data_IF_848314726813
#
_entry.id   IF_848314726813
#
_cell.length_a   1.000
_cell.length_b   1.000
_cell.length_c   1.000
_cell.angle_alpha   90.00
_cell.angle_beta   90.00
_cell.angle_gamma   90.00
#
_symmetry.space_group_name_H-M   'P 1'
#
loop_
_entity.id
_entity.type
_entity.pdbx_description
1 polymer ?
#
# COMPACT_ATOMS: atom_id res chain seq x y z
N UNK A 1 -0.82 -0.47 -25.27
CA UNK A 1 -1.80 -0.54 -24.39
C UNK A 1 -2.59 0.26 -23.66
N UNK A 2 -3.82 -0.14 -23.94
CA UNK A 2 -5.01 0.91 -23.95
C UNK A 2 -4.96 1.48 -22.45
N UNK A 3 -5.14 2.53 -22.62
CA UNK A 3 -4.72 3.73 -21.35
C UNK A 3 -6.41 3.48 -20.74
N UNK A 4 -6.63 3.09 -19.50
CA UNK A 4 -7.38 2.88 -18.80
C UNK A 4 -8.32 4.09 -18.60
N UNK A 5 -9.75 4.55 -18.53
CA UNK A 5 -10.03 5.94 -18.61
C UNK A 5 -10.58 6.69 -17.41
N UNK A 6 -9.55 5.95 -16.58
CA UNK A 6 -9.13 6.45 -15.14
C UNK A 6 -7.76 6.44 -14.93
N UNK A 7 -7.46 7.53 -13.78
CA UNK A 7 -5.68 6.89 -13.10
C UNK A 7 -6.14 6.80 -11.84
N UNK A 8 -5.18 5.95 -11.68
CA UNK A 8 -4.83 4.97 -10.38
C UNK A 8 -3.68 5.52 -9.67
N UNK A 9 -3.82 5.24 -8.54
CA UNK A 9 -2.48 5.90 -7.49
C UNK A 9 -2.37 4.93 -6.59
N UNK A 10 -1.05 4.48 -6.35
CA UNK A 10 -1.01 3.90 -5.55
C UNK A 10 -0.33 4.58 -4.13
N UNK A 11 -0.77 3.80 -2.41
CA UNK A 11 -0.13 4.70 -1.34
C UNK A 11 0.34 3.25 -0.65
N UNK A 12 1.80 3.71 -0.71
CA UNK A 12 2.69 2.33 0.34
C UNK A 12 2.77 3.28 1.37
N UNK A 13 2.18 3.34 2.73
CA UNK A 13 2.64 3.91 3.76
C UNK A 13 3.77 2.88 4.43
N UNK A 14 5.18 4.11 4.57
CA UNK A 14 5.96 3.56 4.75
C UNK A 14 6.76 4.05 6.28
N UNK A 15 6.45 5.34 6.62
CA UNK A 15 6.76 5.65 7.92
C UNK A 15 6.65 5.56 9.09
N UNK A 16 6.56 4.32 9.32
CA UNK A 16 6.35 3.74 10.46
C UNK A 16 7.79 3.07 10.83
N UNK A 17 8.20 3.25 12.35
CA UNK A 17 9.18 3.05 13.22
C UNK A 17 9.97 1.65 13.02
N UNK A 18 9.49 0.71 12.78
CA UNK A 18 9.60 -0.74 12.81
C UNK A 18 10.64 -1.21 14.31
N UNK A 19 10.36 -0.39 15.14
CA UNK A 19 11.01 -0.67 16.31
C UNK A 19 11.50 -1.98 16.99
N UNK A 20 10.06 -3.14 16.17
CA UNK A 20 10.41 -4.56 17.12
C UNK A 20 11.50 -5.35 16.13
N UNK A 21 12.07 -4.56 15.16
CA UNK A 21 13.17 -4.92 14.00
C UNK A 21 14.90 -4.51 14.87
N UNK A 22 14.66 -3.68 15.52
CA UNK A 22 15.69 -2.72 15.95
C UNK A 22 16.54 -2.61 14.46
N UNK A 23 16.07 -2.52 13.12
CA UNK A 23 16.97 -2.04 12.05
C UNK A 23 15.54 -1.51 10.86
N UNK A 24 16.24 -1.05 9.94
CA UNK A 24 15.15 -0.59 8.70
C UNK A 24 14.93 -1.96 8.28
N UNK A 25 13.72 -2.11 8.55
CA UNK A 25 12.90 -3.31 8.47
C UNK A 25 12.53 -3.68 6.26
N UNK A 26 12.67 -2.26 5.91
CA UNK A 26 11.84 -2.03 4.81
C UNK A 26 13.42 -2.18 3.62
N UNK A 27 14.55 -2.00 4.19
CA UNK A 27 15.85 -2.02 3.61
C UNK A 27 16.55 -3.45 3.77
N UNK A 28 15.83 -4.29 4.48
CA UNK A 28 16.16 -5.72 4.37
C UNK A 28 15.87 -6.26 3.34
N UNK A 29 16.77 -7.42 3.03
CA UNK A 29 16.44 -8.40 2.19
C UNK A 29 15.74 -9.37 2.38
N UNK A 30 14.66 -9.45 1.30
CA UNK A 30 13.78 -10.58 1.25
C UNK A 30 14.02 -11.26 -0.07
N UNK A 31 14.28 -12.77 0.08
CA UNK A 31 15.09 -13.72 -0.76
C UNK A 31 16.58 -12.45 -2.04
N UNK A 32 16.87 -12.14 -0.95
CA UNK A 32 18.46 -11.05 -1.42
C UNK A 32 17.44 -9.87 -2.36
N UNK A 33 16.62 -9.48 -1.92
CA UNK A 33 16.36 -8.09 -2.27
C UNK A 33 15.30 -7.11 -1.33
N UNK A 34 15.51 -5.91 -1.30
CA UNK A 34 15.45 -5.33 -0.17
C UNK A 34 13.39 -4.97 -0.38
N UNK A 35 12.98 -5.69 1.05
CA UNK A 35 11.02 -5.27 1.23
C UNK A 35 10.84 -4.68 0.07
N UNK A 36 10.89 -3.25 0.52
CA UNK A 36 10.32 -2.10 -0.25
C UNK A 36 10.33 -2.32 -1.90
N UNK A 37 11.47 -2.76 -2.35
CA UNK A 37 11.72 -2.73 -4.68
C UNK A 37 10.80 -3.84 -4.59
N UNK A 38 10.41 -5.23 -3.60
CA UNK A 38 9.85 -6.27 -3.83
C UNK A 38 8.07 -5.45 -3.77
N UNK A 39 8.17 -4.37 -3.17
CA UNK A 39 6.58 -4.05 -3.30
C UNK A 39 6.11 -3.00 -4.02
N UNK A 40 7.26 -2.00 -4.22
CA UNK A 40 7.32 -0.69 -5.11
C UNK A 40 7.28 -1.75 -6.84
N UNK A 41 8.00 -2.86 -7.18
CA UNK A 41 8.12 -3.84 -8.28
C UNK A 41 6.28 -4.20 -8.65
N UNK A 42 5.86 -4.91 -7.61
CA UNK A 42 4.25 -5.67 -7.61
C UNK A 42 3.39 -4.29 -7.80
N UNK A 43 3.21 -3.27 -7.24
CA UNK A 43 2.90 -2.08 -7.74
C UNK A 43 3.45 -1.44 -9.18
N UNK A 44 4.62 -1.56 -9.81
CA UNK A 44 4.95 -1.32 -11.09
C UNK A 44 4.25 -1.82 -12.41
N UNK A 45 4.53 -3.43 -11.75
CA UNK A 45 3.89 -4.60 -12.47
C UNK A 45 2.70 -4.73 -12.71
N UNK A 46 2.12 -4.32 -11.85
CA UNK A 46 0.25 -4.66 -11.59
C UNK A 46 0.12 -3.32 -12.31
N UNK A 47 0.51 -2.31 -12.81
CA UNK A 47 0.24 -1.50 -14.01
C UNK A 47 -0.36 -0.32 -13.33
N UNK A 48 -0.15 0.15 -11.95
CA UNK A 48 -0.83 1.22 -11.56
C UNK A 48 -0.26 2.82 -12.16
N UNK A 49 -0.43 3.63 -12.27
CA UNK A 49 -0.62 4.93 -12.54
C UNK A 49 0.89 5.67 -12.28
N UNK A 50 0.66 5.64 -10.98
CA UNK A 50 1.48 6.83 -9.97
C UNK A 50 1.69 5.54 -8.55
N UNK A 51 3.17 5.65 -8.21
CA UNK A 51 3.31 5.00 -7.14
C UNK A 51 3.78 6.12 -6.02
N UNK A 52 3.39 6.18 -4.52
CA UNK A 52 3.54 7.16 -3.86
C UNK A 52 3.31 6.57 -2.55
N UNK A 53 5.00 6.75 -1.97
CA UNK A 53 5.57 6.32 -0.98
C UNK A 53 5.66 7.17 0.25
N UNK A 54 5.08 6.88 1.04
CA UNK A 54 5.01 8.12 2.37
C UNK A 54 6.15 7.64 3.52
N UNK A 55 7.04 8.88 3.49
CA UNK A 55 7.82 8.11 4.26
C UNK A 55 8.27 9.52 5.75
N UNK A 56 9.11 9.16 6.97
CA UNK A 56 9.24 10.38 7.50
C UNK A 56 10.45 10.87 6.99
N UNK A 57 10.37 12.17 6.94
CA UNK A 57 11.23 13.13 5.77
C UNK A 57 12.52 13.10 6.87
N UNK A 58 12.60 12.27 8.32
CA UNK A 58 14.15 12.37 9.07
C UNK A 58 14.52 10.84 9.14
N UNK A 59 13.74 10.21 7.66
CA UNK A 59 14.60 8.75 7.07
C UNK A 59 15.27 8.88 5.97
N UNK A 60 15.92 9.10 6.31
CA UNK A 60 17.31 9.49 5.27
C UNK A 60 17.91 8.44 4.72
N UNK A 61 17.99 7.18 5.27
CA UNK A 61 18.19 5.75 4.22
C UNK A 61 17.06 5.57 3.59
N UNK A 62 16.09 5.43 3.79
CA UNK A 62 14.92 5.16 2.55
C UNK A 62 14.93 5.99 1.72
N UNK A 63 14.80 7.53 2.25
CA UNK A 63 14.48 8.61 0.82
C UNK A 63 16.07 8.68 -0.05
N UNK A 64 17.07 7.95 0.57
CA UNK A 64 17.93 8.08 -0.82
C UNK A 64 18.09 7.13 -1.46
N UNK A 65 17.33 5.35 -0.36
CA UNK A 65 16.94 4.31 -1.57
C UNK A 65 16.33 4.94 -2.27
N UNK A 66 14.94 5.62 -2.28
CA UNK A 66 14.21 5.86 -2.92
C UNK A 66 14.49 6.57 -4.33
N UNK A 67 15.58 7.35 -4.58
CA UNK A 67 15.94 7.99 -5.63
C UNK A 67 15.94 7.18 -6.22
N UNK A 68 16.20 6.38 -6.06
CA UNK A 68 16.95 5.26 -7.88
C UNK A 68 15.30 4.78 -7.97
N UNK A 69 14.58 4.78 -7.97
CA UNK A 69 12.97 4.62 -8.28
C UNK A 69 12.12 5.29 -9.00
N UNK A 70 11.75 5.14 -9.91
CA UNK A 70 10.56 6.13 -10.13
C UNK A 70 8.83 6.18 -9.51
N UNK A 71 9.15 6.71 -8.42
CA UNK A 71 7.99 7.23 -7.49
C UNK A 71 8.55 8.15 -6.84
N UNK A 72 6.46 8.41 -6.77
CA UNK A 72 6.75 9.83 -5.71
C UNK A 72 6.92 9.66 -4.20
N UNK A 73 7.46 10.53 -3.87
CA UNK A 73 8.20 10.42 -2.70
C UNK A 73 6.84 11.36 -1.24
N UNK A 74 5.95 10.85 -0.90
CA UNK A 74 5.26 12.11 0.29
C UNK A 74 6.14 11.97 1.78
N UNK A 75 7.09 12.69 1.89
CA UNK A 75 7.55 13.11 2.91
C UNK A 75 7.23 14.03 3.89
N UNK A 76 6.63 13.12 5.03
CA UNK A 76 6.53 13.96 6.22
C UNK A 76 6.85 14.79 7.43
N UNK A 77 7.41 15.84 7.58
CA UNK A 77 7.97 16.52 8.91
C UNK A 77 7.06 15.98 10.17
N UNK A 78 5.96 16.04 10.38
CA UNK A 78 5.10 16.19 10.98
C UNK A 78 5.34 13.98 11.83
N UNK A 79 4.89 13.66 12.78
CA UNK A 79 4.56 12.27 13.06
C UNK A 79 3.71 11.84 12.51
N UNK A 80 3.66 10.54 12.08
CA UNK A 80 2.28 9.89 11.31
C UNK A 80 2.55 8.71 12.36
N UNK A 81 1.66 8.46 13.83
CA UNK A 81 1.86 7.67 14.77
C UNK A 81 0.90 6.35 14.07
N UNK A 82 0.16 6.08 13.50
CA UNK A 82 -1.15 5.47 12.99
C UNK A 82 -0.67 5.26 11.72
N UNK A 83 -0.91 4.31 10.91
CA UNK A 83 -1.19 3.99 9.07
C UNK A 83 -2.10 4.74 8.60
N UNK A 84 -3.18 5.23 9.07
CA UNK A 84 -4.13 5.99 8.89
C UNK A 84 -4.04 7.33 8.70
N UNK A 85 -2.77 7.62 9.16
CA UNK A 85 -2.49 9.36 9.26
C UNK A 85 -1.09 9.13 7.86
N UNK A 86 -0.72 8.16 7.94
CA UNK A 86 0.26 7.91 6.19
C UNK A 86 -0.89 7.60 5.31
N UNK A 87 -1.73 6.91 5.54
CA UNK A 87 -2.86 7.48 4.27
C UNK A 87 -3.11 8.77 4.01
N UNK A 88 -3.53 9.34 5.06
CA UNK A 88 -4.04 10.80 4.58
C UNK A 88 -2.64 11.73 4.21
N UNK A 89 -1.73 11.58 4.89
CA UNK A 89 -0.62 12.48 3.89
C UNK A 89 -0.44 11.83 2.65
N UNK A 90 -0.15 10.55 2.31
CA UNK A 90 -0.17 10.39 0.47
C UNK A 90 -1.80 10.56 0.02
N UNK A 91 -2.85 11.02 0.27
CA UNK A 91 -3.81 11.39 -0.29
C UNK A 91 -4.03 12.53 -0.69
N UNK A 92 -3.75 13.60 0.71
CA UNK A 92 -3.48 15.21 0.58
C UNK A 92 -2.11 15.45 -0.35
N UNK A 93 -0.78 14.81 -0.16
CA UNK A 93 0.05 14.71 -1.44
C UNK A 93 -0.42 14.16 -3.46
N UNK A 94 -1.14 13.01 -3.48
CA UNK A 94 -2.11 13.16 -4.43
C UNK A 94 -2.80 14.00 -4.54
N UNK A 95 -3.91 14.56 -3.94
CA UNK A 95 -4.74 15.86 -4.18
C UNK A 95 -4.06 16.94 -5.10
N UNK A 96 -2.82 17.12 -4.32
CA UNK A 96 -2.03 18.18 -4.20
C UNK A 96 -1.11 18.46 -5.60
N UNK A 97 -0.91 16.87 -5.79
CA UNK A 97 0.02 17.12 -7.02
C UNK A 97 -0.24 16.50 -8.58
N UNK A 98 -1.69 15.48 -8.40
CA UNK A 98 -2.25 15.60 -9.89
C UNK A 98 -3.12 15.77 -9.86
N UNK A 99 -4.39 16.39 -9.16
CA UNK A 99 -5.46 17.23 -8.92
C UNK A 99 -6.25 15.69 -9.44
N UNK A 100 -6.56 14.47 -8.58
CA UNK A 100 -7.62 13.77 -9.56
C UNK A 100 -8.93 13.87 -9.21
N UNK A 101 -9.59 13.07 -10.41
CA UNK A 101 -10.82 13.12 -10.55
C UNK A 101 -11.67 11.95 -9.86
N UNK A 102 -12.89 12.59 -9.39
CA UNK A 102 -13.85 11.42 -8.82
C UNK A 102 -14.00 10.25 -9.34
N UNK A 103 -13.71 9.71 -10.41
CA UNK A 103 -13.65 8.61 -11.23
C UNK A 103 -12.18 7.73 -11.22
N UNK A 104 -10.99 8.56 -10.68
CA UNK A 104 -9.89 8.11 -10.23
C UNK A 104 -9.94 7.12 -9.28
N UNK A 105 -8.63 6.27 -9.04
CA UNK A 105 -8.68 5.39 -8.12
C UNK A 105 -7.77 5.18 -7.42
N UNK A 106 -7.67 5.14 -5.89
CA UNK A 106 -6.29 4.74 -5.43
C UNK A 106 -6.46 3.42 -4.59
N UNK A 107 -5.25 2.94 -4.28
CA UNK A 107 -5.22 1.81 -4.32
C UNK A 107 -3.91 1.63 -2.81
N UNK A 108 -4.38 0.37 -1.94
CA UNK A 108 -3.39 0.39 -0.40
C UNK A 108 -2.86 -0.55 -0.33
N UNK A 109 -1.77 -1.02 0.08
CA UNK A 109 -0.95 -2.01 0.64
C UNK A 109 0.60 -1.85 1.56
N UNK A 110 0.49 -2.01 2.74
CA UNK A 110 1.61 -1.80 3.33
C UNK A 110 3.08 -1.85 3.12
N UNK A 111 3.72 -1.14 3.36
CA UNK A 111 5.06 -1.07 2.64
C UNK A 111 5.92 -2.32 3.08
N UNK A 112 5.12 -3.41 4.17
CA UNK A 112 6.18 -4.80 4.40
C UNK A 112 5.90 -5.57 4.04
N UNK A 113 4.83 -5.68 3.04
CA UNK A 113 4.04 -7.05 2.19
C UNK A 113 5.13 -7.40 0.76
N UNK A 114 6.13 -7.87 1.06
CA UNK A 114 6.76 -8.36 -0.14
C UNK A 114 6.40 -9.69 -0.73
N UNK A 115 5.67 -10.11 -0.69
CA UNK A 115 4.72 -10.91 -1.50
C UNK A 115 3.49 -10.49 -2.36
N UNK A 116 3.32 -9.25 -1.88
CA UNK A 116 2.57 -8.39 -2.43
C UNK A 116 2.47 -9.00 -4.38
N UNK A 117 1.49 -9.45 -4.57
CA UNK A 117 1.51 -9.72 -5.81
C UNK A 117 0.70 -8.65 -6.65
N UNK A 118 1.32 -8.71 -8.09
CA UNK A 118 1.28 -7.56 -9.12
C UNK A 118 0.17 -7.93 -10.28
N UNK A 119 -0.24 -9.31 -10.23
CA UNK A 119 -1.77 -9.89 -10.36
C UNK A 119 -3.17 -9.54 -9.51
N UNK A 120 -2.53 -9.63 -8.61
CA UNK A 120 -3.78 -9.29 -7.44
C UNK A 120 -4.42 -7.45 -7.37
N UNK A 121 -3.21 -6.97 -8.17
CA UNK A 121 -3.49 -4.97 -8.16
C UNK A 121 -3.66 -5.06 -9.76
N UNK A 122 -3.63 -5.86 -10.84
CA UNK A 122 -4.54 -5.63 -11.64
C UNK A 122 -5.60 -6.20 -11.96
N UNK A 123 -5.92 -6.85 -10.97
CA UNK A 123 -7.11 -7.79 -11.25
C UNK A 123 -8.29 -6.96 -10.65
N UNK A 124 -7.44 -5.84 -9.75
CA UNK A 124 -8.40 -4.60 -9.08
C UNK A 124 -8.66 -3.56 -9.74
N UNK A 125 -7.94 -3.00 -10.66
CA UNK A 125 -7.73 -2.13 -11.42
C UNK A 125 -8.57 -2.42 -13.13
N UNK A 126 -8.29 -4.08 -13.27
CA UNK A 126 -9.47 -4.37 -14.52
C UNK A 126 -10.92 -4.56 -14.33
N UNK A 127 -11.15 -4.66 -12.84
CA UNK A 127 -12.48 -4.22 -12.23
C UNK A 127 -13.19 -3.39 -12.14
N UNK A 128 -12.33 -2.31 -12.04
CA UNK A 128 -13.01 -1.45 -11.43
C UNK A 128 -13.65 -0.39 -12.84
N UNK A 129 -14.66 -0.08 -12.52
CA UNK A 129 -15.58 0.39 -13.22
C UNK A 129 -15.91 2.36 -12.91
N UNK A 130 -15.53 3.11 -13.58
CA UNK A 130 -15.68 4.54 -12.94
C UNK A 130 -17.54 5.07 -12.44
N UNK A 131 -17.45 5.64 -11.66
CA UNK A 131 -18.88 6.03 -10.97
C UNK A 131 -19.80 4.84 -10.33
N UNK A 132 -19.37 3.63 -10.51
CA UNK A 132 -20.52 2.35 -10.59
C UNK A 132 -19.75 1.78 -9.15
N UNK A 133 -18.30 1.22 -9.12
CA UNK A 133 -17.77 0.55 -8.08
C UNK A 133 -17.62 1.09 -6.78
N UNK A 134 -17.72 -0.07 -5.77
CA UNK A 134 -17.36 0.77 -4.84
C UNK A 134 -15.71 0.07 -4.72
N UNK A 135 -15.76 0.11 -2.90
CA UNK A 135 -14.28 -0.56 -2.96
C UNK A 135 -13.98 -1.95 -2.94
N UNK A 136 -13.31 -2.21 -3.84
CA UNK A 136 -12.88 -3.96 -4.40
C UNK A 136 -11.70 -3.82 -3.41
N UNK A 137 -11.66 -5.23 -2.94
CA UNK A 137 -10.69 -5.97 -2.26
C UNK A 137 -10.35 -7.29 -2.40
N UNK A 138 -8.87 -7.75 -2.37
CA UNK A 138 -8.84 -9.26 -2.56
C UNK A 138 -9.37 -9.82 -1.85
N UNK A 139 -9.91 -11.26 -2.42
CA UNK A 139 -10.24 -11.92 -1.78
C UNK A 139 -9.34 -13.28 -2.13
N UNK A 140 -9.04 -13.88 -0.63
CA UNK A 140 -8.11 -15.16 -0.55
C UNK A 140 -8.25 -16.21 0.01
N UNK A 141 -9.06 -17.31 -0.02
CA UNK A 141 -10.12 -18.04 0.87
C UNK A 141 -11.23 -17.37 1.57
N UNK A 142 -11.58 -16.64 0.50
CA UNK A 142 -12.87 -15.92 1.73
C UNK A 142 -12.56 -14.81 2.83
N UNK A 143 -11.01 -14.53 2.39
CA UNK A 143 -10.38 -13.53 3.42
C UNK A 143 -9.90 -12.51 2.75
N UNK A 144 -10.38 -11.23 2.69
CA UNK A 144 -10.00 -9.67 2.77
C UNK A 144 -8.64 -9.55 3.02
N UNK A 145 -8.00 -9.20 2.25
CA UNK A 145 -6.79 -8.45 2.12
C UNK A 145 -5.96 -7.62 1.05
N UNK A 146 -4.80 -7.15 1.76
CA UNK A 146 -4.44 -6.43 0.27
C UNK A 146 -4.09 -6.96 -1.09
N UNK A 147 -3.81 -6.21 -2.17
CA UNK A 147 -3.91 -4.73 -2.00
C UNK A 147 -5.71 -4.60 -2.00
N UNK A 148 -5.68 -3.01 -1.68
CA UNK A 148 -7.57 -2.80 -1.58
C UNK A 148 -7.51 -1.35 -2.71
N UNK A 149 -8.19 -1.41 -3.34
CA UNK A 149 -8.45 -0.30 -4.12
C UNK A 149 -10.34 0.37 -3.83
N UNK A 150 -10.53 1.61 -4.14
CA UNK A 150 -10.67 3.21 -3.47
C UNK A 150 -11.04 3.27 -4.48
N UNK A 151 -12.46 3.95 -4.82
CA UNK A 151 -13.14 5.07 -5.72
C UNK A 151 -12.35 6.33 -5.33
N UNK A 152 -11.69 7.41 -6.01
CA UNK A 152 -11.49 8.78 -5.59
C UNK A 152 -12.02 9.78 -4.97
N UNK A 153 -12.99 9.19 -5.29
CA UNK A 153 -14.48 10.95 -4.29
C UNK A 153 -14.61 9.74 -2.38
N UNK A 154 -13.81 8.34 -1.63
CA UNK A 154 -14.08 8.10 -0.92
C UNK A 154 -13.00 8.92 0.08
N UNK A 155 -11.73 9.91 -0.44
CA UNK A 155 -11.11 10.37 0.21
C UNK A 155 -11.50 11.63 1.29
N UNK A 156 -12.79 12.14 0.80
CA UNK A 156 -13.36 12.80 1.77
C UNK A 156 -13.88 12.23 3.15
N UNK A 157 -14.12 10.67 2.78
CA UNK A 157 -14.64 9.60 4.36
C UNK A 157 -13.09 9.86 5.02
N UNK A 158 -12.30 9.68 4.13
CA UNK A 158 -10.82 8.84 4.76
C UNK A 158 -10.18 10.04 5.52
N UNK A 159 -10.72 11.41 5.37
CA UNK A 159 -10.31 12.84 6.36
C UNK A 159 -11.41 12.90 7.00
N UNK A 160 -12.45 12.30 7.11
CA UNK A 160 -13.57 12.05 8.35
C UNK A 160 -13.25 11.32 9.08
N UNK A 161 -12.90 10.50 9.27
CA UNK A 161 -12.40 8.97 9.64
C UNK A 161 -11.70 9.50 11.26
N UNK A 162 -12.01 9.40 12.54
CA UNK A 162 -11.36 9.80 13.85
C UNK A 162 -10.18 9.22 13.59
N UNK A 163 -9.28 9.87 14.98
CA UNK A 163 -8.16 9.88 14.50
C UNK A 163 -7.44 8.83 15.21
N UNK A 164 -8.43 7.79 16.46
CA UNK A 164 -8.31 6.39 16.36
C UNK A 164 -9.35 5.52 15.26
N UNK A 165 -9.64 6.13 13.91
CA UNK A 165 -9.80 5.08 12.97
C UNK A 165 -8.79 4.38 12.28
N UNK A 166 -9.59 3.61 11.69
CA UNK A 166 -8.61 2.81 10.69
C UNK A 166 -9.53 2.41 9.43
N UNK A 167 -8.43 2.14 8.62
CA UNK A 167 -8.84 1.91 6.83
C UNK A 167 -10.43 0.72 6.78
N UNK A 168 -10.02 -0.13 8.12
CA UNK A 168 -11.16 -1.01 8.28
C UNK A 168 -12.36 -0.68 8.52
N UNK A 169 -12.70 0.84 8.96
CA UNK A 169 -13.39 0.94 9.43
C UNK A 169 -15.03 1.43 8.12
N UNK A 170 -13.85 1.80 6.77
CA UNK A 170 -14.52 2.18 5.97
C UNK A 170 -15.29 1.42 5.18
N UNK A 171 -15.20 0.13 5.63
CA UNK A 171 -15.88 -1.49 5.03
C UNK A 171 -17.16 -1.54 5.65
N UNK A 172 -16.98 -0.71 6.96
CA UNK A 172 -18.42 -1.17 7.92
C UNK A 172 -19.29 -0.03 7.22
N UNK A 173 -19.03 0.72 6.93
CA UNK A 173 -19.81 2.05 6.05
C UNK A 173 -19.85 2.00 5.41
N UNK A 174 -19.31 1.34 4.42
CA UNK A 174 -19.39 0.97 2.70
C UNK A 174 -19.84 -0.11 2.16
N UNK A 175 -20.46 -0.13 1.06
CA UNK A 175 -20.45 -1.03 0.19
C UNK A 175 -19.32 -1.26 0.19
N UNK A 176 -18.67 -2.74 -0.63
CA UNK A 176 -17.59 -3.08 -0.78
C UNK A 176 -17.69 -4.66 -1.87
N UNK A 177 -16.66 -4.90 -2.65
CA UNK A 177 -17.01 -6.48 -4.05
C UNK A 177 -15.65 -6.83 -3.63
N UNK A 178 -15.94 -8.18 -3.41
CA UNK A 178 -15.14 -9.07 -3.52
C UNK A 178 -14.52 -9.30 -4.95
N UNK A 179 -12.79 -9.35 -4.84
CA UNK A 179 -11.88 -9.92 -6.16
C UNK A 179 -11.37 -11.32 -6.04
N UNK A 180 -11.79 -12.36 -5.92
CA UNK A 180 -11.36 -13.17 -5.81
C UNK A 180 -9.74 -13.88 -6.28
N UNK A 181 -9.24 -13.75 -5.39
CA UNK A 181 -7.58 -14.05 -6.14
C UNK A 181 -7.40 -15.88 -5.73
N UNK A 182 -6.45 -16.39 -7.01
CA UNK A 182 -5.71 -17.68 -6.72
C UNK A 182 -4.80 -18.27 -5.90
N UNK A 183 -4.21 -16.99 -5.72
CA UNK A 183 -2.65 -17.02 -5.38
C UNK A 183 -2.74 -17.01 -3.67
N UNK A 184 -1.62 -17.26 -3.42
CA UNK A 184 -1.29 -16.91 -1.87
C UNK A 184 -1.90 -15.76 -1.39
N UNK A 185 -2.72 -15.66 0.11
CA UNK A 185 -2.49 -14.30 0.70
C UNK A 185 -0.80 -13.50 1.31
N UNK A 186 -1.00 -12.89 0.39
CA UNK A 186 0.82 -11.44 0.96
C UNK A 186 0.68 -11.53 2.44
N UNK A 187 1.71 -11.68 3.02
CA UNK A 187 2.81 -11.82 4.56
C UNK A 187 2.77 -10.58 4.60
N UNK A 188 3.05 -10.25 5.67
CA UNK A 188 4.10 -9.08 6.18
C UNK A 188 5.21 -9.48 6.69
N UNK A 189 6.35 -9.25 6.51
CA UNK A 189 7.87 -9.30 7.81
C UNK A 189 7.80 -8.57 8.96
N UNK A 190 6.99 -9.18 10.36
CA UNK A 190 7.27 -8.15 11.20
C UNK A 190 8.63 -8.30 12.21
N UNK A 191 8.69 -9.63 12.04
CA UNK A 191 9.81 -10.02 12.54
C UNK A 191 10.93 -10.78 11.49
N UNK A 192 12.44 -11.01 13.04
CA UNK A 192 13.94 -11.09 11.74
C UNK A 192 13.10 -12.79 11.00
N UNK A 193 12.29 -13.48 12.05
CA UNK A 193 12.40 -14.91 12.01
C UNK A 193 11.09 -15.34 10.54
N UNK A 194 10.27 -13.83 10.12
CA UNK A 194 9.21 -13.89 8.87
C UNK A 194 10.26 -13.75 7.53
N UNK A 195 11.71 -13.48 7.71
CA UNK A 195 12.70 -13.47 6.31
C UNK A 195 13.10 -15.23 6.04
N UNK A 196 12.93 -14.75 5.07
CA UNK A 196 13.64 -16.66 4.40
C UNK A 196 14.94 -16.92 4.84
N UNK A 197 15.18 -18.28 5.08
CA UNK A 197 16.27 -18.58 5.95
C UNK A 197 16.71 -18.13 6.99
N UNK A 198 15.41 -17.44 7.82
CA UNK A 198 15.95 -17.31 9.25
C UNK A 198 15.67 -18.63 9.97
N UNK A 199 16.95 -19.29 10.40
CA UNK A 199 16.60 -20.75 11.33
C UNK A 199 15.54 -20.33 12.49
N UNK A 200 14.68 -21.61 12.42
CA UNK A 200 14.05 -21.26 13.79
C UNK A 200 15.25 -21.62 14.52
N UNK A 201 16.10 -20.88 15.59
CA UNK A 201 16.89 -22.05 16.60
C UNK A 201 15.69 -23.04 17.42
N UNK A 202 15.60 -24.11 17.35
CA UNK A 202 14.35 -24.96 17.78
C UNK A 202 15.07 -24.93 19.45
N UNK A 203 14.77 -24.23 20.60
CA UNK A 203 15.18 -24.17 21.71
C UNK A 203 15.08 -25.55 22.33
N UNK A 204 15.81 -26.18 22.36
CA UNK A 204 16.12 -27.64 23.39
C UNK A 204 15.84 -27.62 24.51
#
# INVERSE_FOLDING_TARGET
MDRRSFRSFAIIPAAGRSRRMGSDKLLLPYEGRPIIDRVIDAWRDGGVDEIVVVVRADHTPLLQHLQQHDVRVAASEVPLPEMIDSVRAGLRYIAQEFSPQDGDAWLLAPADLPTLDSQAIGKLLDAYVPATCPILAATYEDRRSHPVLFPWRMVAQVEKLPPAGTIRDLFTENRWRAVPMTLARPRDVDLPSDLPGSERKSEK
#
